data_IF_598355609849
#
_entry.id   IF_598355609849
#
_cell.length_a   1.000
_cell.length_b   1.000
_cell.length_c   1.000
_cell.angle_alpha   90.00
_cell.angle_beta   90.00
_cell.angle_gamma   90.00
#
_symmetry.space_group_name_H-M   'P 1'
#
loop_
_entity.id
_entity.type
_entity.pdbx_description
1 polymer ?
#
# COMPACT_ATOMS: atom_id res chain seq x y z
N UNK A 1 -21.00 -15.79 -5.00
CA UNK A 1 -20.51 -14.46 -4.91
C UNK A 1 -18.69 -14.29 -5.26
N UNK A 2 -18.92 -13.20 -6.61
CA UNK A 2 -17.46 -12.97 -6.60
C UNK A 2 -16.64 -12.63 -5.64
N UNK A 3 -15.40 -13.36 -5.60
CA UNK A 3 -14.43 -12.23 -4.83
C UNK A 3 -14.38 -11.02 -5.51
N UNK A 4 -13.65 -10.12 -4.17
CA UNK A 4 -13.22 -8.67 -4.76
C UNK A 4 -12.05 -8.89 -5.86
N UNK A 5 -11.03 -9.93 -5.66
CA UNK A 5 -9.76 -9.60 -6.40
C UNK A 5 -9.95 -10.23 -8.20
N UNK A 6 -11.61 -11.28 -8.10
CA UNK A 6 -11.92 -11.24 -9.41
C UNK A 6 -12.52 -9.65 -10.46
N UNK A 7 -13.38 -9.08 -9.39
CA UNK A 7 -13.83 -7.87 -9.79
C UNK A 7 -13.08 -7.01 -10.26
N UNK A 8 -12.13 -7.37 -9.30
CA UNK A 8 -10.65 -6.20 -9.57
C UNK A 8 -9.91 -6.30 -10.55
N UNK A 9 -10.14 -7.34 -11.35
CA UNK A 9 -8.81 -8.04 -12.61
C UNK A 9 -8.57 -6.44 -13.51
N UNK A 10 -9.88 -6.08 -14.34
CA UNK A 10 -9.57 -5.11 -14.91
C UNK A 10 -9.02 -3.99 -14.52
N UNK A 11 -9.49 -3.54 -13.12
CA UNK A 11 -8.57 -2.28 -12.44
C UNK A 11 -6.90 -3.13 -12.34
N UNK A 12 -6.69 -4.21 -12.25
CA UNK A 12 -5.53 -4.59 -11.85
C UNK A 12 -4.41 -4.43 -13.69
N UNK A 13 -5.05 -5.09 -14.64
CA UNK A 13 -4.72 -4.61 -15.64
C UNK A 13 -4.58 -3.04 -16.09
N UNK A 14 -5.18 -2.20 -15.62
CA UNK A 14 -4.73 -0.71 -16.10
C UNK A 14 -3.69 -0.65 -15.42
N UNK A 15 -3.23 -1.02 -14.13
CA UNK A 15 -2.02 -0.57 -13.22
C UNK A 15 -0.91 -1.04 -13.99
N UNK A 16 -1.02 -2.64 -14.62
CA UNK A 16 -0.18 -3.06 -15.06
C UNK A 16 0.75 -2.48 -16.17
N UNK A 17 -0.65 -2.06 -17.04
CA UNK A 17 0.21 -0.94 -18.37
C UNK A 17 0.55 0.19 -18.11
N UNK A 18 0.82 0.78 -16.94
CA UNK A 18 1.11 2.03 -16.26
C UNK A 18 2.55 1.86 -16.67
N UNK A 19 2.96 2.91 -17.11
CA UNK A 19 5.01 2.74 -17.46
C UNK A 19 5.95 3.35 -17.06
N UNK A 20 5.37 4.38 -15.97
CA UNK A 20 5.94 5.62 -15.45
C UNK A 20 5.09 6.24 -14.12
N UNK A 21 5.83 6.87 -13.16
CA UNK A 21 5.00 7.56 -12.24
C UNK A 21 4.87 8.60 -12.21
N UNK A 22 4.56 9.14 -13.27
CA UNK A 22 3.77 10.12 -14.52
C UNK A 22 2.62 9.70 -14.43
N UNK A 23 2.87 8.55 -15.22
CA UNK A 23 1.16 8.12 -15.71
C UNK A 23 0.35 7.44 -14.41
N UNK A 24 1.35 6.67 -13.55
CA UNK A 24 0.35 6.50 -12.18
C UNK A 24 -0.15 7.77 -11.56
N UNK A 25 0.66 8.57 -11.48
CA UNK A 25 -0.07 9.95 -11.06
C UNK A 25 -1.55 10.59 -11.20
N UNK A 26 -1.14 10.21 -12.55
CA UNK A 26 -2.42 10.90 -13.32
C UNK A 26 -3.14 10.02 -13.45
N UNK A 27 -3.19 8.45 -13.89
CA UNK A 27 -4.49 7.66 -13.33
C UNK A 27 -5.26 7.47 -11.98
N UNK A 28 -3.97 7.57 -10.96
CA UNK A 28 -4.94 7.98 -9.41
C UNK A 28 -5.42 8.58 -8.77
N UNK A 29 -5.08 10.17 -9.87
CA UNK A 29 -5.84 11.73 -9.23
C UNK A 29 -6.99 11.38 -10.27
N UNK A 30 -7.69 10.59 -11.25
CA UNK A 30 -8.78 10.53 -12.09
C UNK A 30 -9.38 9.33 -11.10
N UNK A 31 -9.14 8.55 -10.65
CA UNK A 31 -9.46 7.53 -10.17
C UNK A 31 -9.86 7.54 -8.69
N UNK A 32 -9.05 7.82 -7.68
CA UNK A 32 -9.02 7.87 -6.24
C UNK A 32 -9.47 9.69 -5.88
N UNK A 33 -10.07 10.00 -4.82
CA UNK A 33 -9.64 10.95 -4.44
C UNK A 33 -8.46 11.18 -3.43
N UNK A 34 -8.72 12.63 -3.10
CA UNK A 34 -6.74 12.57 -2.71
C UNK A 34 -6.92 12.29 -1.25
N UNK A 35 -8.40 11.97 -0.64
CA UNK A 35 -7.94 11.17 0.78
C UNK A 35 -7.63 9.72 0.12
N UNK A 36 -8.37 9.15 -0.45
CA UNK A 36 -7.88 7.59 -0.61
C UNK A 36 -6.41 7.32 -1.27
N UNK A 37 -5.95 8.12 -2.26
CA UNK A 37 -4.57 8.00 -2.41
C UNK A 37 -3.92 8.28 -1.35
N UNK A 38 -4.12 9.88 -0.07
CA UNK A 38 -3.24 9.39 0.99
C UNK A 38 -3.26 8.67 1.93
N UNK A 39 -5.02 8.07 2.53
CA UNK A 39 -5.08 6.37 3.13
C UNK A 39 -3.79 5.44 2.37
N UNK A 40 -4.01 5.58 1.01
CA UNK A 40 -3.28 3.79 0.43
C UNK A 40 -1.66 4.26 1.00
N UNK A 41 -0.91 5.98 0.62
CA UNK A 41 0.37 5.70 0.33
C UNK A 41 0.65 6.01 2.29
N UNK A 42 -0.12 5.95 3.17
CA UNK A 42 0.11 6.16 4.10
C UNK A 42 -0.02 4.32 4.63
N UNK A 43 -0.81 3.90 4.24
CA UNK A 43 -0.36 1.95 4.77
C UNK A 43 0.67 1.94 4.21
N UNK A 44 0.97 2.04 2.82
CA UNK A 44 2.55 1.52 2.47
C UNK A 44 3.43 1.99 3.04
N UNK A 45 3.50 3.24 3.72
CA UNK A 45 4.74 3.70 4.61
C UNK A 45 4.63 2.65 5.94
N UNK A 46 3.52 2.52 6.92
CA UNK A 46 3.25 2.00 7.38
C UNK A 46 3.66 0.80 7.90
N UNK A 47 3.12 0.08 6.28
CA UNK A 47 3.96 -1.48 6.38
C UNK A 47 5.77 -1.63 6.26
N UNK A 48 5.80 -0.73 5.37
CA UNK A 48 7.61 -0.58 5.27
C UNK A 48 8.33 0.05 6.38
N UNK A 49 7.99 0.10 7.41
CA UNK A 49 8.42 0.55 8.82
C UNK A 49 7.97 -0.09 9.45
N UNK A 50 7.06 -0.52 9.82
CA UNK A 50 6.71 -1.85 10.14
C UNK A 50 7.81 -3.19 9.95
N UNK A 51 7.74 -3.33 8.42
CA UNK A 51 8.83 -4.03 7.39
C UNK A 51 10.22 -4.05 8.25
N UNK A 52 10.76 -2.81 8.52
CA UNK A 52 11.96 -2.76 9.02
C UNK A 52 12.14 -2.54 10.91
N UNK A 53 11.31 -2.98 11.48
CA UNK A 53 11.14 -3.10 12.59
C UNK A 53 11.02 -1.95 13.18
N UNK A 54 10.20 -1.05 13.23
CA UNK A 54 10.30 0.68 13.79
C UNK A 54 9.10 -0.34 14.85
N UNK A 55 9.01 0.64 15.80
CA UNK A 55 7.97 1.01 16.71
C UNK A 55 6.94 1.19 16.56
N UNK A 56 5.94 1.06 17.37
CA UNK A 56 4.26 1.72 16.52
C UNK A 56 4.40 3.60 17.10
N UNK A 57 5.38 3.59 18.07
CA UNK A 57 5.32 5.25 18.67
C UNK A 57 5.82 6.14 17.51
N UNK A 58 7.03 5.49 16.75
CA UNK A 58 7.97 5.86 15.76
C UNK A 58 6.83 6.11 14.66
N UNK A 59 6.35 4.94 14.57
CA UNK A 59 5.67 4.83 13.42
C UNK A 59 4.21 6.04 13.01
N UNK A 60 3.75 6.26 14.39
CA UNK A 60 2.56 7.44 14.67
C UNK A 60 2.83 8.39 14.67
N UNK A 61 4.85 8.99 14.77
CA UNK A 61 4.78 10.04 15.32
C UNK A 61 5.31 10.72 13.29
N UNK A 62 5.44 9.78 12.96
CA UNK A 62 6.16 9.67 11.50
C UNK A 62 5.19 9.63 10.34
N UNK A 63 4.09 8.78 10.55
CA UNK A 63 3.28 9.03 9.30
C UNK A 63 1.54 9.63 9.83
N UNK A 64 1.47 9.71 11.05
CA UNK A 64 0.19 10.35 11.83
C UNK A 64 -0.89 9.18 11.76
N UNK A 65 -0.47 7.60 11.04
CA UNK A 65 -1.68 6.85 11.44
C UNK A 65 -1.73 6.40 12.67
N UNK A 66 -2.88 6.28 12.94
CA UNK A 66 -3.09 5.72 14.08
C UNK A 66 -3.27 4.47 14.54
N UNK A 67 -2.58 4.21 16.15
CA UNK A 67 -2.82 2.85 16.52
C UNK A 67 -3.18 1.53 16.16
N UNK A 68 -4.95 1.96 15.60
CA UNK A 68 -5.47 1.14 14.90
C UNK A 68 -5.31 0.71 13.66
N UNK A 69 -4.74 1.73 13.00
CA UNK A 69 -4.31 1.80 11.67
C UNK A 69 -3.03 0.80 11.66
N UNK A 70 -2.24 0.93 12.03
CA UNK A 70 -0.95 0.27 12.31
C UNK A 70 -1.01 -1.42 12.53
N UNK A 71 -2.02 -1.29 13.35
CA UNK A 71 -2.51 -2.78 14.14
C UNK A 71 -2.62 -3.06 12.66
N UNK A 72 -3.79 -3.01 12.36
CA UNK A 72 -4.21 -3.37 10.87
C UNK A 72 -3.42 -3.69 10.11
N UNK A 73 -2.51 -2.90 9.25
CA UNK A 73 -1.73 -3.52 8.77
C UNK A 73 -0.45 -4.26 9.04
N UNK A 74 -0.08 -4.26 10.15
CA UNK A 74 0.67 -5.10 11.23
C UNK A 74 0.09 -6.67 10.48
N UNK A 75 -1.50 -6.54 10.69
CA UNK A 75 -2.06 -8.05 10.81
C UNK A 75 -1.74 -8.39 9.25
N UNK A 76 -2.17 -7.75 8.63
CA UNK A 76 -1.63 -7.69 6.67
C UNK A 76 -0.47 -7.92 6.26
N UNK A 77 0.25 -7.07 7.13
CA UNK A 77 1.83 -8.12 6.66
C UNK A 77 2.18 -9.55 7.15
N UNK A 78 1.68 -9.43 8.42
CA UNK A 78 2.19 -10.99 8.85
C UNK A 78 1.07 -12.28 8.87
N UNK A 79 -0.43 -11.88 8.60
CA UNK A 79 -1.18 -13.28 8.11
C UNK A 79 -2.35 -12.61 6.83
N UNK A 80 -1.42 -11.26 5.74
CA UNK A 80 -2.14 -11.22 4.55
C UNK A 80 -1.87 -11.92 3.72
N UNK A 81 -2.20 -11.77 2.55
CA UNK A 81 -2.13 -12.32 1.07
C UNK A 81 -0.66 -12.30 0.32
N UNK A 82 0.57 -11.91 2.00
CA UNK A 82 1.37 -11.46 0.82
C UNK A 82 2.12 -10.75 0.33
N UNK A 83 1.02 -9.48 -0.18
CA UNK A 83 1.06 -8.01 -1.18
C UNK A 83 2.25 -7.38 -0.32
N UNK A 84 2.18 -7.05 0.50
CA UNK A 84 3.01 -5.97 0.98
C UNK A 84 4.34 -6.16 1.02
N UNK A 85 5.10 -7.29 1.56
CA UNK A 85 5.96 -8.20 1.53
C UNK A 85 6.85 -8.25 -0.50
N UNK A 86 6.06 -8.69 -1.04
CA UNK A 86 6.02 -8.85 -2.37
C UNK A 86 6.44 -7.09 -3.13
N UNK A 87 5.75 -6.04 -2.75
CA UNK A 87 6.14 -4.94 -2.94
C UNK A 87 7.47 -4.47 -2.65
N UNK A 88 7.46 -4.67 -1.10
CA UNK A 88 8.81 -4.21 -0.11
C UNK A 88 9.88 -4.93 -0.74
N UNK A 89 9.78 -6.63 -0.75
CA UNK A 89 11.18 -7.03 -1.15
C UNK A 89 11.31 -6.43 -2.83
N UNK A 90 10.84 -6.15 -3.69
CA UNK A 90 10.55 -5.73 -4.95
C UNK A 90 11.40 -4.45 -4.87
N UNK A 91 11.11 -3.46 -4.06
CA UNK A 91 11.60 -2.43 -3.51
C UNK A 91 13.29 -2.05 -3.24
N UNK A 92 13.53 -2.77 -2.40
CA UNK A 92 14.62 -3.23 -1.79
C UNK A 92 15.72 -3.86 -3.23
N UNK A 93 15.20 -5.44 -3.91
CA UNK A 93 16.08 -5.62 -4.87
C UNK A 93 16.45 -4.70 -5.85
N UNK A 94 15.33 -3.87 -5.76
CA UNK A 94 15.76 -2.31 -6.99
C UNK A 94 16.71 -1.31 -6.90
N UNK A 95 17.17 -1.59 -5.64
CA UNK A 95 18.69 -0.54 -5.61
C UNK A 95 19.70 -1.11 -5.49
#
# INVERSE_FOLDING_TARGET
>A
MKQPIEEARDLFRAILSLDSEEECAAFFEDLCTVKEIQDLSQRLQVAAMLNGGEKYQTIEQTTGASTATISRVNKCLVYGSGGYRLVLDKQTESK
#
